data_IF_952756344151
#
_entry.id   IF_952756344151
#
_cell.length_a   1.000
_cell.length_b   1.000
_cell.length_c   1.000
_cell.angle_alpha   90.00
_cell.angle_beta   90.00
_cell.angle_gamma   90.00
#
_symmetry.space_group_name_H-M   'P 1'
#
loop_
_entity.id
_entity.type
_entity.pdbx_description
1 polymer ?
#
# COMPACT_ATOMS: atom_id res chain seq x y z
N UNK A 1 -67.85 32.24 -39.54
CA UNK A 1 -68.70 31.61 -38.93
C UNK A 1 -68.03 31.48 -37.28
N UNK A 2 -68.38 32.51 -36.61
CA UNK A 2 -69.25 32.55 -35.21
C UNK A 2 -68.45 31.86 -33.68
N UNK A 3 -67.43 32.56 -33.45
CA UNK A 3 -67.60 33.72 -32.14
C UNK A 3 -68.69 33.50 -31.13
N UNK A 4 -67.42 33.45 -30.24
CA UNK A 4 -68.17 33.95 -28.64
C UNK A 4 -67.34 34.45 -27.44
N UNK A 5 -67.67 35.52 -27.65
CA UNK A 5 -66.77 36.72 -26.46
C UNK A 5 -66.79 36.18 -25.34
N UNK A 6 -66.36 37.45 -24.13
CA UNK A 6 -66.18 38.02 -22.76
C UNK A 6 -66.69 37.22 -21.77
N UNK A 7 -66.46 37.29 -20.29
CA UNK A 7 -65.21 37.97 -19.94
C UNK A 7 -64.56 38.16 -18.41
N UNK A 8 -63.55 39.17 -18.35
CA UNK A 8 -63.00 38.86 -16.97
C UNK A 8 -63.93 39.91 -15.70
N UNK A 9 -63.95 39.35 -14.13
CA UNK A 9 -62.80 40.49 -13.48
C UNK A 9 -62.29 40.16 -12.11
N UNK A 10 -61.42 41.10 -11.65
CA UNK A 10 -60.82 41.40 -10.44
C UNK A 10 -60.61 40.45 -9.10
N UNK A 11 -59.85 40.75 -9.03
CA UNK A 11 -58.65 40.58 -7.59
C UNK A 11 -57.64 41.11 -7.79
N UNK A 12 -57.05 42.49 -6.94
CA UNK A 12 -57.45 42.85 -5.49
C UNK A 12 -56.53 43.35 -4.64
N UNK A 13 -55.75 44.42 -4.71
CA UNK A 13 -55.07 45.80 -4.25
C UNK A 13 -54.75 45.58 -2.75
N UNK A 14 -53.98 44.98 -2.04
CA UNK A 14 -53.77 45.68 -0.84
C UNK A 14 -52.29 45.80 -0.37
N UNK A 15 -52.08 46.53 0.08
CA UNK A 15 -50.60 47.44 0.22
C UNK A 15 -49.80 46.66 1.27
N UNK A 16 -48.37 46.60 0.57
CA UNK A 16 -47.27 46.02 1.54
C UNK A 16 -46.85 47.28 1.96
N UNK A 17 -46.74 48.07 2.92
CA UNK A 17 -45.99 48.74 3.68
C UNK A 17 -44.75 48.17 4.01
N UNK A 18 -43.80 48.33 4.03
CA UNK A 18 -42.40 47.70 4.97
C UNK A 18 -41.49 49.40 4.74
N UNK A 19 -40.64 49.76 5.77
CA UNK A 19 -40.01 50.84 5.85
C UNK A 19 -38.49 50.38 5.46
N UNK A 20 -38.18 51.06 5.41
CA UNK A 20 -36.22 51.02 5.44
C UNK A 20 -35.71 50.73 5.81
N UNK A 21 -34.87 50.35 7.05
CA UNK A 21 -33.99 50.31 7.85
C UNK A 21 -32.89 49.94 7.45
N UNK A 22 -32.17 51.34 7.30
CA UNK A 22 -30.45 51.19 7.58
C UNK A 22 -29.77 50.35 8.62
N UNK A 23 -28.93 49.35 7.99
CA UNK A 23 -27.92 48.63 9.19
C UNK A 23 -26.63 48.92 8.69
N UNK A 24 -25.69 48.79 9.54
CA UNK A 24 -23.97 49.47 9.04
C UNK A 24 -23.97 47.73 8.39
N UNK A 25 -22.74 48.27 7.75
CA UNK A 25 -21.98 46.62 6.79
C UNK A 25 -20.71 46.19 8.41
N UNK A 26 -20.77 45.65 8.85
CA UNK A 26 -19.96 45.42 9.87
C UNK A 26 -20.33 43.72 10.24
N UNK A 27 -19.92 42.53 9.78
CA UNK A 27 -19.65 41.24 10.59
C UNK A 27 -19.45 40.31 9.54
N UNK A 28 -18.99 40.46 8.39
CA UNK A 28 -18.92 39.15 7.44
C UNK A 28 -17.70 38.45 7.41
N UNK A 29 -16.86 39.33 8.28
CA UNK A 29 -15.04 39.22 8.49
C UNK A 29 -14.99 37.60 9.15
N UNK A 30 -15.75 37.58 10.27
CA UNK A 30 -15.65 36.87 11.59
C UNK A 30 -15.79 35.36 11.48
N UNK A 31 -16.80 35.12 10.01
CA UNK A 31 -17.28 33.41 9.82
C UNK A 31 -16.12 32.92 8.72
N UNK A 32 -14.82 33.72 8.14
CA UNK A 32 -14.12 33.05 7.45
C UNK A 32 -12.78 32.58 8.26
N UNK A 33 -12.79 32.82 9.20
CA UNK A 33 -11.87 31.89 10.05
C UNK A 33 -12.41 30.77 11.03
N UNK A 34 -13.34 31.17 11.40
CA UNK A 34 -14.39 29.88 12.27
C UNK A 34 -14.44 28.83 11.56
N UNK A 35 -14.70 28.59 10.15
CA UNK A 35 -14.58 27.23 9.28
C UNK A 35 -13.23 26.73 9.49
N UNK A 36 -12.18 27.00 8.94
CA UNK A 36 -10.87 25.98 8.97
C UNK A 36 -10.20 26.02 11.01
N UNK A 37 -10.57 26.87 11.75
CA UNK A 37 -10.53 26.37 13.03
C UNK A 37 -11.22 25.40 13.71
N UNK A 38 -12.57 25.50 13.25
CA UNK A 38 -13.27 24.41 13.67
C UNK A 38 -12.65 23.01 13.18
N UNK A 39 -12.39 22.82 12.19
CA UNK A 39 -12.44 21.88 11.07
C UNK A 39 -10.53 21.25 11.97
N UNK A 40 -9.58 22.23 11.97
CA UNK A 40 -8.45 21.78 13.15
C UNK A 40 -9.22 21.16 14.43
N UNK A 41 -9.80 21.99 14.79
CA UNK A 41 -10.11 21.42 16.31
C UNK A 41 -10.69 19.85 16.06
N UNK A 42 -12.00 20.00 15.56
CA UNK A 42 -12.38 18.35 14.90
C UNK A 42 -11.57 16.95 14.69
N UNK A 43 -10.37 17.65 13.92
CA UNK A 43 -9.50 16.45 13.71
C UNK A 43 -8.18 15.95 14.71
N UNK A 44 -8.47 16.39 16.16
CA UNK A 44 -8.27 16.47 17.49
C UNK A 44 -8.84 15.18 17.87
N UNK A 45 -10.42 15.08 17.87
CA UNK A 45 -11.05 14.32 18.46
C UNK A 45 -10.93 13.03 18.11
N UNK A 46 -10.20 12.52 17.05
CA UNK A 46 -10.15 11.47 17.11
C UNK A 46 -9.30 10.57 17.61
N UNK A 47 -8.45 11.53 18.44
CA UNK A 47 -7.28 10.52 19.45
C UNK A 47 -7.39 11.38 20.82
N UNK A 48 -8.62 11.96 21.17
CA UNK A 48 -9.10 12.36 22.61
C UNK A 48 -8.91 11.26 23.27
N UNK A 49 -9.47 10.42 23.47
CA UNK A 49 -9.06 9.49 24.78
C UNK A 49 -8.00 8.65 24.73
N UNK A 50 -6.77 8.86 25.22
CA UNK A 50 -5.78 8.27 24.93
C UNK A 50 -5.68 7.12 26.30
N UNK A 51 -6.52 7.59 27.01
CA UNK A 51 -7.01 6.45 27.95
C UNK A 51 -7.13 4.92 27.89
N UNK A 52 -8.08 5.03 26.78
CA UNK A 52 -8.04 3.94 25.65
C UNK A 52 -7.20 3.24 25.08
N UNK A 53 -5.90 3.38 25.37
CA UNK A 53 -5.25 2.90 24.66
C UNK A 53 -4.14 2.11 25.83
N UNK A 54 -3.64 1.22 25.90
CA UNK A 54 -2.41 0.63 26.30
C UNK A 54 -1.49 1.16 26.72
N UNK A 55 -0.96 1.46 28.00
CA UNK A 55 0.59 2.02 28.40
C UNK A 55 1.48 1.70 27.23
N UNK A 56 2.25 2.11 26.06
CA UNK A 56 3.58 2.25 25.83
C UNK A 56 4.87 2.20 27.16
N UNK A 57 3.99 2.48 28.19
CA UNK A 57 5.50 2.15 29.35
C UNK A 57 5.79 0.47 29.34
N UNK A 58 7.44 0.48 29.17
CA UNK A 58 7.52 -0.39 29.67
C UNK A 58 6.93 -1.74 30.29
N UNK A 59 6.41 -2.32 30.55
CA UNK A 59 5.91 -3.87 31.27
C UNK A 59 6.47 -4.19 32.36
N UNK A 60 5.74 -4.07 33.57
CA UNK A 60 6.54 -5.17 34.18
C UNK A 60 7.20 -6.23 33.90
N UNK A 61 6.50 -7.02 33.13
CA UNK A 61 7.12 -8.10 32.69
C UNK A 61 7.85 -8.33 31.70
N UNK A 62 8.29 -6.65 30.91
CA UNK A 62 9.28 -7.06 29.89
C UNK A 62 10.46 -6.65 30.79
N UNK A 63 10.51 -5.66 32.02
CA UNK A 63 11.63 -5.52 32.52
C UNK A 63 12.30 -6.71 33.51
N UNK A 64 11.80 -8.06 33.14
CA UNK A 64 12.52 -9.39 33.78
C UNK A 64 13.53 -9.81 32.16
N UNK A 65 13.32 -9.30 30.62
CA UNK A 65 14.27 -9.31 30.06
C UNK A 65 14.63 -8.52 29.42
N UNK A 66 14.52 -6.88 30.67
CA UNK A 66 15.39 -5.89 29.50
C UNK A 66 17.18 -5.92 30.35
N UNK A 67 17.17 -6.86 31.35
CA UNK A 67 18.84 -6.76 31.37
C UNK A 67 19.54 -7.98 31.40
N UNK A 68 19.24 -8.19 30.09
CA UNK A 68 20.10 -9.40 29.28
C UNK A 68 21.53 -8.51 28.84
N UNK A 69 22.45 -9.31 29.65
CA UNK A 69 23.49 -8.59 29.33
C UNK A 69 24.14 -8.71 27.54
N UNK A 70 24.30 -7.99 27.40
CA UNK A 70 24.55 -7.88 25.80
C UNK A 70 25.31 -8.82 25.70
N UNK A 71 25.45 -9.78 24.93
CA UNK A 71 26.45 -10.93 24.57
C UNK A 71 27.38 -10.09 24.06
N UNK A 72 28.58 -10.35 24.57
CA UNK A 72 29.98 -9.84 23.73
C UNK A 72 29.97 -10.32 22.13
N UNK A 73 29.78 -9.62 21.17
CA UNK A 73 30.09 -9.78 19.94
C UNK A 73 31.06 -11.10 19.67
N UNK A 74 30.35 -12.08 19.18
CA UNK A 74 31.19 -13.54 19.19
C UNK A 74 31.79 -13.50 17.63
N UNK A 75 33.05 -13.54 17.52
CA UNK A 75 33.45 -13.53 16.52
C UNK A 75 33.02 -13.77 15.30
N UNK A 76 32.88 -12.69 14.39
CA UNK A 76 31.86 -13.16 13.20
C UNK A 76 33.38 -14.52 12.83
N UNK A 77 33.05 -15.75 12.55
CA UNK A 77 33.78 -16.73 11.82
C UNK A 77 34.13 -16.12 10.72
N UNK A 78 35.67 -15.94 9.96
CA UNK A 78 36.13 -15.71 8.62
C UNK A 78 35.29 -16.58 7.75
N UNK A 79 35.37 -16.19 6.38
CA UNK A 79 34.80 -16.68 5.22
C UNK A 79 35.00 -17.86 5.37
N UNK A 80 34.41 -18.79 6.22
CA UNK A 80 34.48 -20.48 5.51
C UNK A 80 34.02 -20.50 4.15
N UNK A 81 34.47 -20.92 3.62
CA UNK A 81 34.37 -21.56 1.72
C UNK A 81 32.95 -21.95 2.19
N UNK A 82 31.81 -21.71 1.24
CA UNK A 82 30.46 -22.41 1.46
C UNK A 82 30.57 -23.54 0.87
N UNK A 83 30.46 -24.32 1.56
CA UNK A 83 30.70 -25.82 1.21
C UNK A 83 29.27 -26.06 -0.28
N UNK A 84 29.77 -26.56 -1.17
CA UNK A 84 28.67 -26.51 -2.33
C UNK A 84 28.30 -24.81 -2.67
N UNK A 85 28.57 -23.68 -2.64
CA UNK A 85 28.08 -22.16 -2.85
C UNK A 85 27.40 -22.40 -4.52
N UNK A 86 27.62 -23.37 -5.56
CA UNK A 86 26.86 -23.14 -6.46
C UNK A 86 25.87 -24.07 -6.79
N UNK A 87 25.34 -25.37 -5.70
CA UNK A 87 24.48 -26.15 -5.65
C UNK A 87 23.96 -25.25 -5.05
N UNK A 88 23.76 -24.19 -3.91
CA UNK A 88 22.91 -23.54 -3.06
C UNK A 88 22.69 -22.77 -4.09
N UNK A 89 22.91 -22.00 -4.65
CA UNK A 89 22.86 -21.32 -5.97
C UNK A 89 21.60 -21.31 -6.98
N UNK A 90 22.14 -22.59 -7.41
CA UNK A 90 21.25 -23.34 -8.10
C UNK A 90 19.84 -23.53 -7.27
N UNK A 91 20.17 -23.99 -6.65
CA UNK A 91 18.31 -23.76 -5.59
C UNK A 91 17.92 -23.24 -5.50
N UNK A 92 18.21 -21.80 -5.14
CA UNK A 92 17.69 -20.52 -4.93
C UNK A 92 16.98 -20.02 -6.59
N UNK A 93 17.61 -20.23 -7.27
CA UNK A 93 17.37 -19.61 -8.91
C UNK A 93 16.18 -20.59 -9.08
N UNK A 94 16.08 -22.26 -8.89
CA UNK A 94 15.21 -23.12 -9.07
C UNK A 94 13.71 -22.69 -8.09
N UNK A 95 14.20 -22.34 -6.92
CA UNK A 95 13.19 -21.70 -6.21
C UNK A 95 12.14 -20.30 -6.31
N UNK A 96 12.66 -19.31 -6.98
CA UNK A 96 12.68 -18.44 -7.95
C UNK A 96 11.63 -18.71 -8.96
N UNK A 97 12.70 -19.51 -10.01
CA UNK A 97 12.17 -19.87 -11.35
C UNK A 97 10.17 -20.42 -10.91
N UNK A 98 10.68 -21.34 -9.81
CA UNK A 98 9.14 -22.28 -9.66
C UNK A 98 8.27 -21.15 -8.94
N UNK A 99 8.55 -20.05 -8.62
CA UNK A 99 7.45 -18.96 -7.78
C UNK A 99 6.95 -18.50 -9.18
N UNK A 100 8.13 -18.29 -10.11
CA UNK A 100 7.89 -16.87 -11.54
C UNK A 100 7.02 -18.14 -12.28
N UNK A 101 7.25 -19.40 -12.43
CA UNK A 101 6.38 -20.24 -13.34
C UNK A 101 4.80 -20.27 -12.72
N UNK A 102 4.22 -20.25 -11.17
CA UNK A 102 3.21 -20.23 -10.51
C UNK A 102 2.66 -18.56 -11.21
N UNK A 103 3.16 -17.54 -10.64
CA UNK A 103 2.85 -16.38 -10.89
C UNK A 103 2.23 -16.17 -12.27
N UNK A 104 2.94 -16.76 -13.31
CA UNK A 104 2.80 -16.61 -14.84
C UNK A 104 1.18 -17.34 -15.39
N UNK A 105 1.15 -18.45 -14.63
CA UNK A 105 0.21 -19.38 -14.65
C UNK A 105 -1.24 -18.85 -14.39
N UNK A 106 -0.85 -17.94 -13.47
CA UNK A 106 -2.40 -17.06 -12.71
C UNK A 106 -2.71 -15.69 -13.41
N UNK A 107 -1.20 -14.81 -14.34
CA UNK A 107 -1.17 -14.06 -14.20
C UNK A 107 -2.88 -13.71 -15.87
N UNK A 108 -2.89 -14.65 -16.46
CA UNK A 108 -4.14 -14.56 -17.92
C UNK A 108 -4.91 -14.34 -16.92
N UNK A 109 -5.59 -15.17 -15.86
CA UNK A 109 -6.71 -15.25 -15.03
C UNK A 109 -7.01 -14.08 -14.22
N UNK A 110 -6.09 -13.55 -12.85
CA UNK A 110 -6.16 -12.13 -12.92
C UNK A 110 -6.05 -11.01 -13.78
N UNK A 111 -5.47 -10.89 -14.83
CA UNK A 111 -6.24 -10.17 -16.32
C UNK A 111 -7.49 -10.01 -16.58
N UNK A 112 -8.43 -10.78 -16.71
CA UNK A 112 -9.50 -11.17 -17.26
C UNK A 112 -10.42 -11.18 -16.16
N UNK A 113 -10.20 -11.10 -14.70
CA UNK A 113 -11.31 -10.88 -13.75
C UNK A 113 -11.18 -9.40 -13.10
N UNK A 114 -9.75 -9.10 -13.28
CA UNK A 114 -9.48 -7.48 -13.39
C UNK A 114 -10.05 -6.53 -14.14
N UNK A 115 -10.24 -7.10 -15.66
CA UNK A 115 -11.20 -6.11 -16.74
C UNK A 115 -12.30 -6.47 -16.48
N UNK A 116 -12.72 -7.52 -16.02
CA UNK A 116 -14.59 -8.02 -15.93
C UNK A 116 -15.21 -7.34 -14.61
N UNK A 117 -14.46 -6.91 -13.81
CA UNK A 117 -14.48 -6.05 -12.66
C UNK A 117 -14.49 -4.81 -12.54
N UNK A 118 -13.92 -4.02 -13.74
CA UNK A 118 -13.93 -2.43 -14.16
C UNK A 118 -15.54 -1.46 -14.28
N UNK A 119 -14.89 -0.53 -12.87
CA UNK A 119 -16.01 0.03 -12.71
C UNK A 119 -17.19 -0.13 -11.25
N UNK A 120 -16.73 -1.87 -11.05
CA UNK A 120 -17.65 -2.36 -10.19
C UNK A 120 -16.88 -1.72 -8.33
N UNK A 121 -18.19 -1.38 -7.87
CA UNK A 121 -17.85 -0.71 -6.00
C UNK A 121 -16.98 -1.74 -5.32
N UNK A 122 -16.11 -1.34 -4.83
CA UNK A 122 -15.82 -2.42 -3.94
C UNK A 122 -16.28 -3.03 -2.95
N UNK A 123 -16.28 -4.38 -2.52
CA UNK A 123 -17.10 -5.31 -1.73
C UNK A 123 -18.32 -5.87 -2.74
N UNK A 124 -18.15 -5.39 -3.96
CA UNK A 124 -19.43 -6.36 -5.50
C UNK A 124 -18.28 -7.42 -5.08
N UNK A 125 -19.42 -8.77 -5.76
CA UNK A 125 -18.89 -10.29 -6.09
C UNK A 125 -17.54 -9.82 -7.20
N UNK A 126 -17.73 -8.82 -8.41
CA UNK A 126 -16.75 -9.15 -9.44
C UNK A 126 -15.31 -8.18 -9.17
N UNK A 127 -15.42 -7.13 -8.09
CA UNK A 127 -15.02 -6.53 -7.46
C UNK A 127 -13.81 -7.88 -6.29
N UNK A 128 -14.33 -8.50 -5.64
CA UNK A 128 -13.88 -9.29 -4.81
C UNK A 128 -13.25 -10.57 -5.57
N UNK A 129 -13.62 -11.05 -6.54
CA UNK A 129 -12.85 -12.04 -7.48
C UNK A 129 -11.79 -11.67 -7.83
N UNK A 130 -11.60 -10.17 -8.61
CA UNK A 130 -10.49 -9.80 -8.97
C UNK A 130 -9.69 -9.85 -8.06
N UNK A 131 -9.99 -8.73 -6.42
CA UNK A 131 -8.96 -9.12 -5.53
C UNK A 131 -8.23 -9.81 -4.96
N UNK A 132 -9.03 -11.29 -4.99
CA UNK A 132 -8.54 -12.41 -4.06
C UNK A 132 -7.51 -13.02 -5.44
N UNK A 133 -7.98 -12.79 -7.05
CA UNK A 133 -6.51 -12.79 -7.75
C UNK A 133 -5.75 -12.47 -8.07
N UNK A 134 -5.52 -11.11 -7.93
CA UNK A 134 -4.52 -10.27 -7.30
C UNK A 134 -4.14 -10.89 -6.36
N UNK A 135 -4.51 -11.20 -5.29
CA UNK A 135 -3.80 -11.23 -4.04
C UNK A 135 -3.25 -13.12 -3.82
N UNK A 136 -3.65 -13.73 -4.94
CA UNK A 136 -3.04 -14.95 -5.64
C UNK A 136 -1.69 -14.84 -6.15
N UNK A 137 -1.27 -13.72 -7.28
CA UNK A 137 -0.29 -13.44 -7.89
C UNK A 137 0.86 -12.60 -6.80
N UNK A 138 0.30 -11.94 -5.51
CA UNK A 138 1.11 -11.59 -4.99
C UNK A 138 1.83 -12.21 -3.67
N UNK A 139 0.83 -13.56 -3.75
CA UNK A 139 1.28 -14.69 -2.95
C UNK A 139 2.36 -15.87 -3.77
N UNK A 140 2.19 -15.56 -5.02
CA UNK A 140 3.22 -16.53 -5.72
C UNK A 140 4.23 -15.55 -5.58
N UNK A 141 4.40 -14.34 -6.15
CA UNK A 141 5.62 -13.82 -6.22
C UNK A 141 6.45 -13.86 -4.90
N UNK A 142 5.46 -13.61 -3.28
CA UNK A 142 5.78 -13.89 -2.31
C UNK A 142 7.00 -15.11 -1.99
N UNK A 143 6.78 -16.21 -2.17
CA UNK A 143 7.72 -17.39 -2.50
C UNK A 143 8.77 -16.87 -3.28
N UNK A 144 8.91 -16.14 -4.47
CA UNK A 144 10.00 -16.09 -5.27
C UNK A 144 11.14 -14.96 -4.50
N UNK A 145 10.19 -14.11 -3.63
CA UNK A 145 11.42 -13.09 -2.76
C UNK A 145 11.72 -13.89 -1.39
N UNK A 146 11.51 -14.90 -1.10
CA UNK A 146 12.18 -15.99 -0.36
C UNK A 146 13.76 -16.26 -0.75
N UNK A 147 13.56 -16.87 -1.93
CA UNK A 147 15.12 -17.25 -2.55
C UNK A 147 15.84 -16.02 -2.71
N UNK A 148 15.07 -14.87 -3.22
CA UNK A 148 15.97 -13.24 -3.36
C UNK A 148 16.99 -12.99 -2.15
N UNK A 149 15.86 -12.81 -1.06
CA UNK A 149 16.83 -12.43 0.13
C UNK A 149 18.11 -13.24 0.60
N UNK A 150 17.51 -14.63 0.51
CA UNK A 150 18.60 -15.61 0.72
C UNK A 150 20.01 -15.67 -0.06
N UNK A 151 19.61 -15.37 -1.40
CA UNK A 151 20.40 -14.47 -2.36
C UNK A 151 20.79 -13.23 -1.98
N UNK A 152 20.00 -11.96 -1.62
CA UNK A 152 21.11 -11.63 -0.52
C UNK A 152 22.20 -11.35 0.23
N UNK A 153 21.74 -12.89 1.37
CA UNK A 153 22.61 -12.93 2.04
C UNK A 153 24.06 -13.55 1.62
N UNK A 154 24.10 -14.14 0.60
CA UNK A 154 25.14 -14.52 -0.08
C UNK A 154 25.94 -13.51 -0.71
N UNK A 155 25.30 -12.45 -1.40
CA UNK A 155 25.87 -11.79 -2.14
C UNK A 155 26.66 -10.41 -1.36
N UNK A 156 26.21 -10.10 -0.07
CA UNK A 156 26.75 -9.56 1.22
C UNK A 156 27.76 -10.60 1.35
N UNK A 157 27.56 -11.68 1.77
CA UNK A 157 28.85 -12.77 2.14
C UNK A 157 29.81 -12.50 1.02
N UNK A 158 29.39 -12.72 -0.31
CA UNK A 158 30.57 -12.72 -1.19
C UNK A 158 31.43 -11.04 -1.37
N UNK A 159 30.68 -10.50 -1.21
CA UNK A 159 30.73 -8.91 -1.64
C UNK A 159 32.13 -8.36 -0.10
N UNK A 160 31.89 -9.09 0.91
CA UNK A 160 32.70 -9.10 1.92
C UNK A 160 34.30 -9.81 1.32
N UNK A 161 33.82 -11.27 0.81
CA UNK A 161 35.17 -11.72 0.78
C UNK A 161 35.94 -11.36 -0.42
N UNK A 162 35.21 -10.73 -1.69
CA UNK A 162 35.78 -10.06 -2.31
C UNK A 162 36.58 -8.99 -2.68
N UNK A 163 36.28 -8.03 -0.77
CA UNK A 163 36.91 -6.81 -0.60
C UNK A 163 38.55 -7.24 0.12
N UNK A 164 38.82 -8.25 0.36
CA UNK A 164 40.34 -8.52 1.27
C UNK A 164 40.74 -9.60 0.39
N UNK A 165 40.43 -10.49 -0.61
CA UNK A 165 40.02 -11.43 -1.65
C UNK A 165 39.95 -11.51 -2.57
N UNK A 166 39.53 -13.08 -3.58
CA UNK A 166 39.56 -13.49 -4.64
C UNK A 166 37.78 -13.23 -4.86
N UNK A 167 37.22 -12.68 -6.40
CA UNK A 167 35.87 -12.27 -6.20
C UNK A 167 35.52 -13.61 -6.41
N UNK A 168 36.02 -15.19 -6.42
CA UNK A 168 35.48 -16.57 -7.43
C UNK A 168 33.86 -16.53 -6.39
N UNK A 169 33.17 -16.24 -5.25
CA UNK A 169 32.34 -16.50 -4.95
C UNK A 169 31.55 -15.42 -5.64
N UNK A 170 31.38 -13.89 -5.45
CA UNK A 170 30.93 -13.08 -5.83
C UNK A 170 30.48 -13.48 -7.69
N UNK A 171 31.42 -13.51 -8.34
CA UNK A 171 31.41 -14.49 -9.72
C UNK A 171 29.87 -15.14 -9.51
N UNK A 172 30.01 -16.06 -8.85
CA UNK A 172 28.88 -17.05 -8.55
C UNK A 172 27.40 -16.34 -8.35
N UNK A 173 27.14 -15.45 -7.17
CA UNK A 173 26.55 -15.15 -6.51
C UNK A 173 25.58 -14.01 -7.15
N UNK A 174 26.30 -13.05 -7.66
CA UNK A 174 25.93 -12.01 -8.36
C UNK A 174 24.57 -11.88 -9.70
N UNK A 175 25.77 -12.95 -10.42
CA UNK A 175 24.38 -13.09 -11.86
C UNK A 175 22.90 -13.72 -11.12
N UNK A 176 23.04 -14.55 -10.26
CA UNK A 176 21.64 -15.04 -9.54
C UNK A 176 20.77 -14.15 -8.84
N UNK A 177 21.22 -13.77 -8.29
CA UNK A 177 20.61 -12.96 -7.49
C UNK A 177 20.21 -11.47 -8.99
N UNK A 178 20.86 -11.01 -9.13
CA UNK A 178 20.57 -10.25 -10.80
C UNK A 178 19.08 -10.46 -11.56
N UNK A 179 19.33 -11.82 -11.64
CA UNK A 179 18.59 -12.88 -12.81
C UNK A 179 17.25 -12.49 -11.56
N UNK A 180 17.26 -12.93 -10.59
CA UNK A 180 15.77 -13.25 -9.65
C UNK A 180 15.30 -11.90 -9.30
N UNK A 181 15.62 -10.70 -9.07
CA UNK A 181 15.64 -9.85 -8.82
C UNK A 181 15.04 -8.57 -9.96
N UNK A 182 15.62 -9.40 -11.01
CA UNK A 182 14.52 -8.70 -12.33
C UNK A 182 13.49 -9.55 -12.50
N UNK A 183 13.00 -10.28 -12.29
CA UNK A 183 12.14 -11.63 -12.50
C UNK A 183 10.96 -10.84 -11.57
N UNK A 184 11.35 -10.50 -9.90
CA UNK A 184 10.65 -10.01 -9.27
C UNK A 184 10.17 -9.01 -9.66
N UNK A 185 11.21 -7.88 -9.97
CA UNK A 185 10.43 -6.23 -10.55
C UNK A 185 9.52 -6.47 -11.55
N UNK A 186 9.71 -7.25 -12.44
CA UNK A 186 8.78 -7.76 -13.59
C UNK A 186 7.42 -8.15 -13.07
N UNK A 187 6.78 -8.76 -12.06
CA UNK A 187 6.18 -9.31 -11.58
C UNK A 187 5.72 -8.09 -10.76
N UNK A 188 6.12 -7.37 -10.06
CA UNK A 188 5.80 -5.65 -9.23
C UNK A 188 5.02 -4.84 -10.15
N UNK A 189 5.52 -4.69 -11.22
CA UNK A 189 5.06 -4.03 -12.61
C UNK A 189 3.55 -4.94 -13.02
N UNK A 190 3.57 -6.05 -12.90
CA UNK A 190 2.20 -6.54 -13.25
C UNK A 190 1.04 -6.59 -12.03
N UNK A 191 1.77 -6.70 -11.09
CA UNK A 191 0.78 -6.48 -10.24
C UNK A 191 0.47 -5.14 -10.04
N UNK A 192 1.07 -4.46 -10.03
CA UNK A 192 0.86 -2.73 -10.04
C UNK A 192 -0.33 -2.19 -10.88
N UNK A 193 0.34 -2.90 -11.83
CA UNK A 193 -0.79 -2.03 -13.81
C UNK A 193 -1.98 -3.01 -13.11
N UNK A 194 -2.62 -4.00 -12.83
CA UNK A 194 -3.33 -5.09 -12.26
C UNK A 194 -4.32 -4.44 -11.35
N UNK A 195 -3.32 -3.81 -9.61
CA UNK A 195 -4.20 -3.00 -8.89
C UNK A 195 -4.71 -1.48 -9.55
N UNK A 196 -3.93 -1.07 -10.30
CA UNK A 196 -4.34 0.35 -10.76
C UNK A 196 -5.62 0.06 -11.13
N UNK A 197 -6.16 -0.67 -12.38
CA UNK A 197 -7.09 -0.90 -13.47
C UNK A 197 -8.29 -1.47 -11.87
N UNK A 198 -8.50 -2.10 -11.02
CA UNK A 198 -9.14 -2.42 -10.81
C UNK A 198 -9.82 -1.54 -9.45
N UNK A 199 -8.46 -0.56 -9.54
CA UNK A 199 -9.16 0.22 -8.66
C UNK A 199 -9.63 1.59 -9.85
N UNK A 200 -9.26 1.87 -10.80
CA UNK A 200 -10.52 2.61 -11.75
C UNK A 200 -11.74 2.27 -12.12
#
# INVERSE_FOLDING_TARGET
MAAKLRPAPHIGLLPRSRKSFYGPPMARLSIRIAAPLGALLALTACNADRSRFPSLAIRPAERAYGSGQQAAPSAVPGPAAIADLAGRVAALRETATASHARFTAQQGQAASLVNAAKGSKPGTEAWSRAAIALASLTSARGEGMVALSDLDRLLITATEAAAVGPDTDLKVVAPAHGAVAALLAEEDRTIAALAEKLES
#
